data_IF_944103841382
#
_entry.id   IF_944103841382
#
_cell.length_a   1.000
_cell.length_b   1.000
_cell.length_c   1.000
_cell.angle_alpha   90.00
_cell.angle_beta   90.00
_cell.angle_gamma   90.00
#
_symmetry.space_group_name_H-M   'P 1'
#
loop_
_entity.id
_entity.type
_entity.pdbx_description
1 polymer ?
#
# COMPACT_ATOMS: atom_id res chain seq x y z
N UNK A 1 -4.93 -12.60 -53.45
CA UNK A 1 -5.03 -11.74 -52.05
C UNK A 1 -5.65 -12.35 -51.18
N UNK A 2 -6.53 -13.81 -51.34
CA UNK A 2 -7.19 -14.73 -50.05
C UNK A 2 -6.49 -15.31 -49.38
N UNK A 3 -4.96 -16.12 -49.88
CA UNK A 3 -4.09 -16.71 -48.71
C UNK A 3 -3.28 -15.66 -47.67
N UNK A 4 -3.48 -14.06 -48.25
CA UNK A 4 -2.72 -13.47 -47.12
C UNK A 4 -3.90 -13.51 -45.57
N UNK A 5 -5.26 -13.09 -46.29
CA UNK A 5 -6.08 -12.75 -45.16
C UNK A 5 -6.43 -14.08 -44.56
N UNK A 6 -6.09 -14.83 -44.60
CA UNK A 6 -6.03 -16.33 -43.91
C UNK A 6 -4.83 -16.66 -42.42
N UNK A 7 -3.75 -16.16 -43.24
CA UNK A 7 -2.75 -16.44 -42.36
C UNK A 7 -2.85 -15.62 -41.22
N UNK A 8 -3.25 -13.91 -41.60
CA UNK A 8 -3.19 -13.08 -40.63
C UNK A 8 -4.14 -13.75 -39.70
N UNK A 9 -5.79 -14.31 -39.95
CA UNK A 9 -6.48 -15.01 -38.90
C UNK A 9 -5.85 -15.76 -37.91
N UNK A 10 -5.31 -16.76 -38.43
CA UNK A 10 -4.60 -17.60 -38.16
C UNK A 10 -3.58 -17.11 -37.01
N UNK A 11 -3.00 -15.89 -37.41
CA UNK A 11 -1.91 -15.44 -36.68
C UNK A 11 -2.69 -14.62 -35.35
N UNK A 12 -3.72 -13.99 -35.38
CA UNK A 12 -4.85 -13.15 -34.40
C UNK A 12 -5.20 -14.37 -33.68
N UNK A 13 -5.68 -15.57 -33.67
CA UNK A 13 -5.93 -16.69 -33.13
C UNK A 13 -4.92 -17.09 -32.35
N UNK A 14 -3.94 -17.65 -32.63
CA UNK A 14 -2.33 -17.91 -31.87
C UNK A 14 -2.39 -16.55 -31.20
N UNK A 15 -2.27 -15.54 -31.31
CA UNK A 15 -2.10 -14.46 -30.19
C UNK A 15 -3.06 -14.12 -29.05
N UNK A 16 -4.23 -14.45 -29.51
CA UNK A 16 -5.38 -14.43 -28.57
C UNK A 16 -5.28 -15.73 -27.75
N UNK A 17 -4.36 -17.17 -28.07
CA UNK A 17 -4.68 -18.32 -27.42
C UNK A 17 -2.99 -18.22 -26.58
N UNK A 18 -2.10 -17.39 -26.84
CA UNK A 18 -0.88 -17.11 -26.21
C UNK A 18 -1.13 -16.57 -25.02
N UNK A 19 -2.34 -14.92 -25.59
CA UNK A 19 -2.47 -14.22 -23.91
C UNK A 19 -2.99 -14.79 -22.76
N UNK A 20 -4.28 -16.16 -23.30
CA UNK A 20 -5.20 -16.75 -22.45
C UNK A 20 -3.94 -17.75 -21.79
N UNK A 21 -3.31 -18.18 -22.35
CA UNK A 21 -2.45 -19.41 -21.09
C UNK A 21 -1.26 -18.53 -20.76
N UNK A 22 -0.91 -17.10 -20.54
CA UNK A 22 -0.63 -16.41 -19.53
C UNK A 22 -1.31 -16.39 -17.96
N UNK A 23 -0.75 -17.43 -17.68
CA UNK A 23 -1.35 -17.09 -15.78
C UNK A 23 -1.52 -16.16 -15.51
N UNK A 24 -2.53 -15.85 -14.98
CA UNK A 24 -2.61 -14.38 -14.24
C UNK A 24 -2.24 -13.81 -13.25
N UNK A 25 -1.00 -13.12 -12.59
CA UNK A 25 -0.15 -12.90 -11.65
C UNK A 25 -1.07 -13.19 -10.15
N UNK A 26 -0.24 -14.71 -9.66
CA UNK A 26 -0.65 -14.76 -8.27
C UNK A 26 -0.16 -13.83 -7.39
N UNK A 27 -0.36 -12.32 -7.89
CA UNK A 27 0.30 -11.25 -6.43
C UNK A 27 -0.67 -11.43 -4.94
N UNK A 28 -2.07 -11.54 -5.48
CA UNK A 28 -3.15 -11.32 -3.78
C UNK A 28 -2.89 -12.49 -3.25
N UNK A 29 -2.62 -14.03 -3.82
CA UNK A 29 -3.03 -15.29 -2.67
C UNK A 29 -2.07 -15.02 -1.81
N UNK A 30 -0.53 -14.88 -2.27
CA UNK A 30 0.33 -14.77 -0.79
C UNK A 30 0.30 -13.22 0.06
N UNK A 31 -0.07 -12.58 -0.40
CA UNK A 31 -0.01 -11.47 -0.02
C UNK A 31 -1.49 -11.47 1.39
N UNK A 32 -2.17 -12.03 1.27
CA UNK A 32 -3.46 -12.47 2.03
C UNK A 32 -3.65 -13.41 2.89
N UNK A 33 -2.59 -14.52 2.45
CA UNK A 33 -1.75 -15.43 3.30
C UNK A 33 -1.09 -14.79 4.50
N UNK A 34 -0.13 -13.96 3.80
CA UNK A 34 0.75 -13.25 5.23
C UNK A 34 -0.35 -12.41 5.83
N UNK A 35 -0.91 -11.72 5.57
CA UNK A 35 -1.63 -10.77 6.31
C UNK A 35 -2.57 -11.61 7.85
N UNK A 36 -3.11 -12.69 7.01
CA UNK A 36 -3.57 -13.92 8.24
C UNK A 36 -2.63 -14.15 8.98
N UNK A 37 -1.55 -14.60 8.45
CA UNK A 37 -0.55 -15.58 9.40
C UNK A 37 -0.30 -14.26 10.54
N UNK A 38 0.03 -12.83 10.32
CA UNK A 38 0.74 -12.26 11.07
C UNK A 38 -0.46 -11.52 11.86
N UNK A 39 -1.71 -11.35 11.54
CA UNK A 39 -2.71 -11.11 12.74
C UNK A 39 -3.01 -12.48 13.24
N UNK A 40 -3.31 -13.29 13.29
CA UNK A 40 -3.98 -14.38 13.75
C UNK A 40 -3.79 -14.18 15.02
N UNK A 41 -2.84 -13.75 15.96
CA UNK A 41 -2.26 -14.08 17.16
C UNK A 41 -1.99 -12.56 17.72
N UNK A 42 -2.02 -11.10 17.07
CA UNK A 42 -1.24 -10.05 16.97
C UNK A 42 -2.66 -9.28 17.87
N UNK A 43 -2.51 -8.90 19.11
CA UNK A 43 -3.41 -7.93 19.86
C UNK A 43 -3.30 -6.80 19.71
N UNK A 44 -3.92 -6.07 19.49
CA UNK A 44 -4.15 -4.83 18.83
C UNK A 44 -3.70 -3.40 20.43
N UNK A 45 -4.52 -4.39 22.16
CA UNK A 45 -4.56 -3.36 22.84
C UNK A 45 -3.29 -3.53 23.71
N UNK A 46 -2.28 -4.49 23.57
CA UNK A 46 -1.07 -5.05 23.88
C UNK A 46 0.26 -4.42 23.33
N UNK A 47 0.89 -3.70 24.56
CA UNK A 47 1.91 -2.67 23.59
C UNK A 47 3.08 -4.06 23.02
N UNK A 48 3.66 -4.07 21.66
CA UNK A 48 4.35 -4.57 20.85
C UNK A 48 5.96 -4.90 21.17
N UNK A 49 6.13 -5.35 22.40
CA UNK A 49 7.63 -5.49 22.90
C UNK A 49 7.55 -7.06 23.38
N UNK A 50 8.91 -7.41 23.05
CA UNK A 50 9.31 -9.13 23.97
C UNK A 50 9.59 -8.94 25.05
N UNK A 51 10.14 -7.87 25.34
CA UNK A 51 10.67 -7.50 26.96
C UNK A 51 9.61 -6.12 27.68
N UNK A 52 8.63 -7.17 28.97
CA UNK A 52 8.06 -5.66 29.70
C UNK A 52 8.86 -4.68 30.09
N UNK A 53 9.75 -4.69 30.60
CA UNK A 53 10.98 -4.09 31.19
C UNK A 53 11.44 -3.05 29.98
N UNK A 54 11.36 -3.37 28.75
CA UNK A 54 11.88 -2.16 27.74
C UNK A 54 11.19 -1.58 27.55
N UNK A 55 12.29 0.01 27.26
CA UNK A 55 10.86 1.26 26.45
C UNK A 55 10.64 0.81 25.22
N UNK A 56 9.17 1.25 24.68
CA UNK A 56 9.44 1.81 23.12
C UNK A 56 9.93 3.01 22.92
N UNK A 57 11.20 3.25 21.97
CA UNK A 57 11.71 4.72 21.80
C UNK A 57 10.48 5.46 20.22
N UNK A 58 9.71 6.41 20.33
CA UNK A 58 8.67 6.74 19.59
C UNK A 58 9.56 8.56 18.78
N UNK A 59 9.80 8.31 17.76
CA UNK A 59 10.71 9.22 17.19
C UNK A 59 9.16 10.08 16.55
N UNK A 60 9.00 11.36 16.52
CA UNK A 60 8.44 12.24 15.77
C UNK A 60 8.76 13.53 15.46
N UNK A 61 8.61 13.03 13.74
CA UNK A 61 8.49 14.15 13.10
C UNK A 61 7.66 15.11 12.92
N UNK A 62 7.44 16.05 12.72
CA UNK A 62 6.39 17.31 12.27
C UNK A 62 7.35 17.74 11.10
N UNK A 63 6.13 17.88 9.91
CA UNK A 63 6.30 18.67 8.83
C UNK A 63 5.39 19.89 8.58
N UNK A 64 5.24 21.26 8.71
CA UNK A 64 4.54 21.91 8.81
C UNK A 64 4.19 22.51 7.48
N UNK A 65 2.69 22.01 6.96
CA UNK A 65 2.67 22.40 5.16
C UNK A 65 2.26 23.72 5.10
N UNK A 66 1.32 24.75 5.69
CA UNK A 66 0.56 25.81 5.93
C UNK A 66 0.24 26.46 7.18
N UNK A 67 0.42 27.60 7.40
CA UNK A 67 -0.14 28.41 7.92
C UNK A 67 -1.64 29.34 7.48
N UNK A 68 -2.82 28.43 8.27
CA UNK A 68 -4.29 28.77 7.77
C UNK A 68 -4.61 30.10 8.58
N UNK A 69 -4.13 30.45 9.64
CA UNK A 69 -4.80 31.42 10.14
C UNK A 69 -4.27 32.10 11.68
N UNK A 70 -3.82 32.56 12.17
CA UNK A 70 -3.39 33.67 13.62
C UNK A 70 -4.37 34.51 13.89
N UNK A 71 -4.16 34.36 15.41
CA UNK A 71 -5.66 34.95 16.06
C UNK A 71 -4.30 35.76 17.46
N UNK A 72 -3.38 36.48 16.82
CA UNK A 72 -2.99 37.15 18.23
C UNK A 72 -3.70 37.66 19.44
N UNK A 73 -4.47 38.33 19.40
CA UNK A 73 -5.09 38.33 20.68
C UNK A 73 -5.69 37.16 21.69
N UNK A 74 -6.12 35.73 20.75
CA UNK A 74 -6.41 34.79 22.12
C UNK A 74 -5.38 34.03 21.68
N UNK A 75 -4.24 34.06 21.01
CA UNK A 75 -3.14 33.44 21.21
C UNK A 75 -2.86 31.99 20.24
N UNK A 76 -4.03 32.04 19.51
CA UNK A 76 -4.06 30.49 18.49
C UNK A 76 -3.47 30.77 17.21
N UNK A 77 -3.24 29.42 16.91
CA UNK A 77 -2.52 29.46 15.56
C UNK A 77 -2.61 28.09 14.85
N UNK A 78 -3.63 28.52 13.90
CA UNK A 78 -4.18 27.60 13.16
C UNK A 78 -3.27 26.74 11.66
N UNK A 79 -2.19 25.57 11.64
CA UNK A 79 -2.25 25.15 10.78
C UNK A 79 -2.43 23.89 10.26
N UNK A 80 -2.14 23.77 8.50
CA UNK A 80 -1.91 22.54 8.44
C UNK A 80 -0.80 21.45 8.64
N UNK A 81 -0.52 20.72 9.12
CA UNK A 81 1.16 19.68 9.28
C UNK A 81 1.30 18.23 9.39
N UNK A 82 1.83 17.73 8.82
CA UNK A 82 1.70 15.91 9.07
C UNK A 82 2.59 15.86 10.11
N UNK A 83 2.12 15.03 10.77
CA UNK A 83 2.81 14.28 12.09
C UNK A 83 3.33 12.84 11.25
N UNK A 84 4.25 13.05 11.78
CA UNK A 84 5.47 11.43 11.07
C UNK A 84 6.16 11.08 12.76
N UNK A 85 5.01 9.21 12.31
CA UNK A 85 5.73 8.37 13.56
C UNK A 85 7.05 8.10 12.62
N UNK A 86 8.23 8.03 12.83
CA UNK A 86 9.23 7.33 12.33
C UNK A 86 9.76 6.00 13.30
#
# INVERSE_FOLDING_TARGET
MELRKRNESVLVGVYLWATFYHQACHGGVYQRKLYHDLMANYNRLERPVQNDSAPILVELGLTLLQIIDVDEKNQVLITNAWLQLV
#
